data_IF_256193251943
#
_entry.id   IF_256193251943
#
_cell.length_a   1.000
_cell.length_b   1.000
_cell.length_c   1.000
_cell.angle_alpha   90.00
_cell.angle_beta   90.00
_cell.angle_gamma   90.00
#
_symmetry.space_group_name_H-M   'P 1'
#
loop_
_entity.id
_entity.type
_entity.pdbx_description
1 polymer ?
#
# COMPACT_ATOMS: atom_id res chain seq x y z
N UNK A 1 0.31 -22.37 14.14
CA UNK A 1 1.22 -22.41 12.88
C UNK A 1 -0.05 -22.10 11.64
N UNK A 2 -0.14 -20.68 11.31
CA UNK A 2 -0.89 -20.11 10.60
C UNK A 2 -0.35 -20.50 9.24
N UNK A 3 -1.30 -21.31 8.41
CA UNK A 3 -0.86 -22.22 7.23
C UNK A 3 -1.20 -20.82 6.27
N UNK A 4 0.01 -20.07 6.12
CA UNK A 4 -0.40 -18.70 4.89
C UNK A 4 -0.27 -19.74 3.47
N UNK A 5 -1.64 -19.92 2.89
CA UNK A 5 -1.42 -20.05 1.44
C UNK A 5 -0.87 -19.40 0.62
N UNK A 6 -0.17 -20.39 -0.36
CA UNK A 6 1.11 -19.75 -1.23
C UNK A 6 0.14 -19.15 -2.76
N UNK A 7 -1.09 -19.65 -2.73
CA UNK A 7 -1.85 -19.06 -4.00
C UNK A 7 -2.15 -18.08 -3.34
N UNK A 8 -2.76 -17.23 -2.66
CA UNK A 8 -2.85 -15.95 -1.78
C UNK A 8 -1.49 -14.86 -2.07
N UNK A 9 -0.15 -15.71 -1.82
CA UNK A 9 0.98 -15.25 -1.96
C UNK A 9 1.47 -14.72 -3.26
N UNK A 10 1.20 -15.87 -4.52
CA UNK A 10 1.17 -15.79 -6.06
C UNK A 10 0.42 -14.74 -6.15
N UNK A 11 -0.85 -14.56 -5.86
CA UNK A 11 -2.05 -13.76 -6.60
C UNK A 11 -1.70 -11.98 -6.14
N UNK A 12 -1.07 -12.00 -5.00
CA UNK A 12 -1.06 -10.77 -4.55
C UNK A 12 0.39 -10.83 -5.49
N UNK A 13 1.40 -11.27 -5.52
CA UNK A 13 2.99 -10.91 -6.30
C UNK A 13 2.15 -10.56 -7.62
N UNK A 14 1.47 -11.22 -8.03
CA UNK A 14 1.19 -10.85 -9.69
C UNK A 14 0.29 -9.31 -10.02
N UNK A 15 -0.41 -9.21 -8.68
CA UNK A 15 -0.99 -8.07 -8.50
C UNK A 15 -0.53 -6.91 -8.83
N UNK A 16 0.95 -6.94 -7.53
CA UNK A 16 2.13 -5.45 -7.83
C UNK A 16 2.72 -5.92 -8.57
N UNK A 17 3.22 -6.92 -9.31
CA UNK A 17 4.01 -7.08 -10.89
C UNK A 17 3.80 -6.36 -11.92
N UNK A 18 2.06 -6.61 -12.05
CA UNK A 18 1.31 -5.85 -13.04
C UNK A 18 1.54 -4.33 -12.99
N UNK A 19 1.04 -3.75 -11.68
CA UNK A 19 1.88 -2.78 -11.19
C UNK A 19 2.68 -2.20 -11.97
N UNK A 20 4.38 -2.69 -11.33
CA UNK A 20 5.26 -2.37 -12.08
C UNK A 20 5.69 -2.88 -13.05
N UNK A 21 5.04 -3.25 -14.36
CA UNK A 21 5.36 -3.34 -15.77
C UNK A 21 4.59 -2.34 -15.93
N UNK A 22 3.34 -2.18 -15.47
CA UNK A 22 2.65 -0.31 -16.00
C UNK A 22 3.63 0.79 -15.44
N UNK A 23 4.58 0.66 -14.49
CA UNK A 23 5.37 2.30 -14.43
C UNK A 23 6.45 2.01 -15.51
N UNK A 24 6.99 0.73 -15.49
CA UNK A 24 8.14 0.58 -16.65
C UNK A 24 7.56 0.65 -18.02
N UNK A 25 6.16 0.63 -18.63
CA UNK A 25 5.78 0.54 -20.11
C UNK A 25 6.18 2.11 -20.22
N UNK A 26 5.54 2.66 -18.78
CA UNK A 26 4.78 4.66 -18.82
C UNK A 26 6.81 4.72 -19.00
N UNK A 27 7.39 4.15 -18.61
CA UNK A 27 8.82 4.84 -18.22
C UNK A 27 9.78 4.77 -19.75
N UNK A 28 9.11 3.45 -20.02
CA UNK A 28 9.66 3.07 -22.03
C UNK A 28 9.49 4.22 -22.92
N UNK A 29 7.74 4.60 -22.71
CA UNK A 29 7.16 5.55 -23.42
C UNK A 29 7.46 6.71 -23.45
N UNK A 30 7.30 7.51 -22.15
CA UNK A 30 8.37 9.06 -22.04
C UNK A 30 9.53 8.88 -22.20
N UNK A 31 10.43 8.11 -22.29
CA UNK A 31 11.75 7.80 -22.91
C UNK A 31 12.40 7.79 -24.05
N UNK A 32 11.42 6.78 -24.73
CA UNK A 32 11.61 6.52 -26.26
C UNK A 32 11.25 7.96 -26.85
N UNK A 33 10.06 9.04 -26.59
CA UNK A 33 9.62 10.42 -26.56
C UNK A 33 10.88 11.30 -26.43
N UNK A 34 11.17 11.18 -25.53
CA UNK A 34 12.55 11.98 -25.03
C UNK A 34 13.66 11.84 -25.99
N UNK A 35 14.20 10.60 -26.50
CA UNK A 35 14.94 10.51 -27.36
C UNK A 35 15.13 10.83 -28.77
N UNK A 36 13.89 10.71 -28.75
CA UNK A 36 13.95 11.01 -31.04
C UNK A 36 13.68 12.22 -30.54
N UNK A 37 13.35 13.32 -29.57
CA UNK A 37 13.42 14.40 -29.33
C UNK A 37 14.74 15.25 -29.54
N UNK A 38 15.16 14.21 -28.66
CA UNK A 38 17.09 15.23 -28.58
C UNK A 38 17.44 14.67 -29.78
N UNK A 39 17.45 13.24 -30.14
CA UNK A 39 18.44 12.97 -31.10
C UNK A 39 18.09 13.81 -32.62
N UNK A 40 16.81 14.33 -32.68
CA UNK A 40 16.35 15.32 -33.92
C UNK A 40 17.25 16.59 -34.01
N UNK A 41 17.94 16.45 -33.10
CA UNK A 41 18.81 17.96 -33.37
C UNK A 41 18.86 19.21 -33.44
N UNK A 42 17.56 19.89 -32.67
CA UNK A 42 17.26 21.31 -32.70
C UNK A 42 17.21 21.89 -31.25
N UNK A 43 17.62 22.96 -30.90
CA UNK A 43 17.92 23.50 -30.08
C UNK A 43 16.61 23.20 -28.85
N UNK A 44 15.52 23.80 -29.49
CA UNK A 44 14.01 23.51 -29.11
C UNK A 44 13.47 22.33 -28.62
N UNK A 45 13.89 21.32 -29.59
CA UNK A 45 13.38 20.34 -29.63
C UNK A 45 14.04 19.60 -28.53
N UNK A 46 15.30 19.50 -28.10
CA UNK A 46 16.32 18.88 -27.34
C UNK A 46 15.82 19.52 -25.24
N UNK A 47 15.27 20.57 -25.68
CA UNK A 47 14.84 21.22 -24.60
C UNK A 47 13.42 20.74 -24.46
N UNK A 48 12.41 20.59 -25.04
CA UNK A 48 11.29 20.30 -25.11
C UNK A 48 11.38 18.48 -24.69
N UNK A 49 12.25 17.60 -25.11
CA UNK A 49 12.83 16.00 -24.61
C UNK A 49 13.33 16.38 -23.34
N UNK A 50 13.95 16.98 -23.29
CA UNK A 50 14.60 16.74 -21.99
C UNK A 50 13.47 16.86 -20.94
N UNK A 51 12.75 18.21 -21.14
CA UNK A 51 11.58 18.48 -20.12
C UNK A 51 10.38 17.24 -20.23
N UNK A 52 10.42 16.51 -21.48
CA UNK A 52 9.19 15.22 -21.42
C UNK A 52 10.10 14.15 -20.48
N UNK A 53 11.27 14.01 -20.95
CA UNK A 53 12.46 13.05 -19.93
C UNK A 53 12.39 13.03 -18.93
N UNK A 54 12.78 14.10 -17.89
CA UNK A 54 12.14 14.96 -16.64
C UNK A 54 11.00 14.28 -16.40
N UNK A 55 10.03 14.76 -16.93
CA UNK A 55 8.67 14.28 -15.95
C UNK A 55 8.50 13.04 -16.20
N UNK A 56 8.47 12.34 -17.44
CA UNK A 56 8.83 10.67 -17.51
C UNK A 56 9.47 10.00 -15.93
N UNK A 57 10.84 10.85 -15.74
CA UNK A 57 11.67 9.90 -15.12
C UNK A 57 10.63 10.94 -12.99
N UNK A 58 10.25 11.77 -13.34
CA UNK A 58 9.55 11.67 -12.03
C UNK A 58 8.09 11.01 -11.87
N UNK A 59 7.34 10.69 -12.85
CA UNK A 59 6.89 9.91 -12.90
C UNK A 59 6.35 8.30 -12.61
N UNK A 60 7.77 8.08 -12.73
CA UNK A 60 8.79 6.55 -12.74
C UNK A 60 8.89 6.72 -11.26
N UNK A 61 9.50 7.35 -10.92
CA UNK A 61 10.20 7.70 -9.19
C UNK A 61 8.81 7.64 -8.66
N UNK A 62 7.80 8.39 -8.55
CA UNK A 62 6.38 8.39 -8.31
C UNK A 62 5.96 6.98 -7.99
N UNK A 63 6.03 6.64 -9.13
CA UNK A 63 5.46 5.18 -9.39
C UNK A 63 6.29 3.94 -8.48
N UNK A 64 6.82 4.31 -8.68
CA UNK A 64 8.32 3.29 -7.72
C UNK A 64 8.13 3.19 -6.24
N UNK A 65 7.80 4.72 -6.12
CA UNK A 65 7.47 4.75 -4.56
C UNK A 65 5.95 4.55 -4.07
N UNK A 66 5.47 4.33 -4.63
CA UNK A 66 3.61 4.51 -4.97
C UNK A 66 3.54 2.95 -4.61
N UNK A 67 4.29 1.77 -5.21
CA UNK A 67 4.57 0.27 -4.83
C UNK A 67 5.13 0.33 -3.77
N UNK A 68 6.29 0.96 -3.31
CA UNK A 68 6.68 0.44 -2.01
C UNK A 68 5.78 0.93 -0.77
N UNK A 69 4.71 2.00 -0.81
CA UNK A 69 4.23 2.59 -0.02
C UNK A 69 2.92 1.36 0.29
N UNK A 70 2.47 0.72 -0.98
CA UNK A 70 1.29 0.14 -1.06
C UNK A 70 1.42 -1.36 -0.41
N UNK A 71 3.15 -1.90 -0.83
CA UNK A 71 3.26 -2.70 -0.03
C UNK A 71 3.51 -2.81 1.64
N UNK A 72 3.74 -1.65 1.70
CA UNK A 72 3.62 -1.82 3.14
C UNK A 72 2.78 -0.67 3.91
N UNK A 73 1.57 -0.55 3.36
CA UNK A 73 0.35 -0.45 3.74
C UNK A 73 -0.54 -1.97 3.91
N UNK A 74 -0.45 -2.46 2.81
CA UNK A 74 -1.18 -3.98 3.03
C UNK A 74 -0.53 -4.50 3.57
N UNK A 75 0.88 -4.77 4.04
CA UNK A 75 1.47 -5.31 5.40
C UNK A 75 1.23 -5.07 6.41
N UNK A 76 0.95 -3.55 6.82
CA UNK A 76 0.36 -2.97 8.22
C UNK A 76 -1.04 -3.65 8.30
N UNK A 77 -2.17 -3.48 7.44
CA UNK A 77 -3.22 -3.92 7.70
C UNK A 77 -3.84 -5.14 7.96
N UNK A 78 -3.08 -5.80 6.89
CA UNK A 78 -2.99 -6.88 7.45
C UNK A 78 -2.38 -8.02 8.77
N UNK A 79 -0.98 -7.11 9.39
CA UNK A 79 -0.95 -7.79 10.71
C UNK A 79 -1.97 -6.99 11.48
N UNK A 80 -2.46 -5.84 11.45
CA UNK A 80 -3.83 -4.96 12.20
C UNK A 80 -4.65 -5.94 12.08
N UNK A 81 -5.20 -6.81 11.15
CA UNK A 81 -6.48 -7.83 11.04
C UNK A 81 -6.30 -9.04 12.08
N UNK A 82 -4.47 -9.52 11.64
CA UNK A 82 -4.27 -10.39 12.58
C UNK A 82 -4.35 -10.57 14.36
N UNK A 83 -3.75 -9.44 14.33
CA UNK A 83 -3.66 -9.27 15.90
C UNK A 83 -5.25 -9.29 16.54
N UNK A 84 -6.01 -8.05 15.93
CA UNK A 84 -7.54 -7.88 16.22
C UNK A 84 -8.57 -9.42 16.18
N UNK A 85 -8.43 -10.32 15.44
CA UNK A 85 -8.84 -11.41 15.55
C UNK A 85 -8.71 -12.44 16.82
N UNK A 86 -7.22 -12.07 17.23
CA UNK A 86 -6.77 -12.92 18.34
C UNK A 86 -6.69 -12.28 19.56
N UNK A 87 -7.43 -11.06 19.68
CA UNK A 87 -7.86 -10.49 21.27
C UNK A 87 -9.57 -11.00 21.10
N UNK A 88 -9.94 -12.33 21.79
CA UNK A 88 -11.55 -11.96 22.06
C UNK A 88 -12.27 -10.60 22.60
N UNK A 89 -13.21 -9.96 21.77
CA UNK A 89 -13.77 -8.92 22.35
C UNK A 89 -13.67 -9.23 23.66
N UNK A 90 -13.15 -8.46 24.92
CA UNK A 90 -13.66 -8.41 26.09
C UNK A 90 -14.60 -8.09 26.35
N UNK A 91 -15.61 -8.77 25.92
CA UNK A 91 -17.29 -8.63 26.45
C UNK A 91 -17.40 -7.62 27.54
N UNK A 92 -17.53 -6.35 27.91
CA UNK A 92 -17.81 -5.86 29.26
C UNK A 92 -19.07 -6.51 29.50
N UNK A 93 -18.50 -7.92 30.44
CA UNK A 93 -19.46 -8.79 31.28
C UNK A 93 -20.06 -7.09 31.99
N UNK A 94 -21.31 -7.13 31.94
CA UNK A 94 -21.89 -6.45 32.74
C UNK A 94 -21.96 -6.66 34.68
N UNK A 95 -21.09 -5.97 34.95
CA UNK A 95 -20.92 -6.14 36.54
C UNK A 95 -21.56 -6.06 37.08
N UNK A 96 -22.84 -7.85 37.68
CA UNK A 96 -24.00 -7.99 38.54
C UNK A 96 -23.45 -6.93 39.51
N UNK A 97 -23.83 -6.14 39.62
CA UNK A 97 -24.11 -5.30 41.28
C UNK A 97 -24.82 -6.34 41.91
N UNK A 98 -24.29 -7.28 43.03
CA UNK A 98 -24.85 -7.92 43.61
C UNK A 98 -25.73 -7.20 45.11
N UNK A 99 -26.61 -7.37 45.03
CA UNK A 99 -27.35 -7.00 46.40
C UNK A 99 -26.72 -7.36 47.65
N UNK A 100 -25.89 -6.31 48.29
CA UNK A 100 -25.95 -6.49 50.08
C UNK A 100 -25.22 -5.27 50.07
N UNK A 101 -26.56 -4.61 50.74
CA UNK A 101 -26.47 -4.61 52.34
C UNK A 101 -27.54 -3.32 52.46
N UNK A 102 -29.00 -4.42 53.40
CA UNK A 102 -29.88 -3.01 53.72
C UNK A 102 -30.56 -4.19 54.57
N UNK A 103 -29.78 -5.23 55.60
CA UNK A 103 -30.55 -5.92 56.22
C UNK A 103 -29.56 -5.70 57.89
N UNK A 104 -29.44 -4.37 58.02
CA UNK A 104 -28.98 -3.62 59.70
C UNK A 104 -29.77 -2.67 59.62
N UNK A 105 -31.10 -2.62 59.84
CA UNK A 105 -31.57 -1.18 61.05
C UNK A 105 -31.92 -2.31 61.95
N UNK A 106 -31.59 -2.26 62.95
CA UNK A 106 -31.57 -2.96 63.91
C UNK A 106 -33.34 -2.10 64.88
N UNK A 107 -33.37 -2.90 65.35
CA UNK A 107 -34.22 -2.47 66.75
C UNK A 107 -35.01 -1.26 67.61
#
# INVERSE_FOLDING_TARGET
MVNVSTIDGIEYGFRIMIYAVLVVLIAIVFGAISWILIDAGGDLLTAIGGIIGLVGGLIVYAGALGVLYKVIADGVERGVQAANVTLPRRRAEPVEEEDEVEAVEEI
#
